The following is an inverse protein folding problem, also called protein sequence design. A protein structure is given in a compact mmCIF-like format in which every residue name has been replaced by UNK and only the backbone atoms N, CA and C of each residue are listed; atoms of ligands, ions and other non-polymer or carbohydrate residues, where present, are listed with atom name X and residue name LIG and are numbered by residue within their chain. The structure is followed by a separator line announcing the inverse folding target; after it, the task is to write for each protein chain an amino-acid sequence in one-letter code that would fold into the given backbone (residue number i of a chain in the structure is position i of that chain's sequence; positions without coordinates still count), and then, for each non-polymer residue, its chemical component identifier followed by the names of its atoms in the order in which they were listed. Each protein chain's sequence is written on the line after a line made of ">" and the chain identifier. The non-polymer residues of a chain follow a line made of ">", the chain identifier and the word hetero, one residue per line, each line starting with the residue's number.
data_IF_407378460511
#
_entry.id   IF_407378460511
#
_cell.length_a   1.000
_cell.length_b   1.000
_cell.length_c   1.000
_cell.angle_alpha   90.00
_cell.angle_beta   90.00
_cell.angle_gamma   90.00
#
_symmetry.space_group_name_H-M   'P 1'
#
loop_
_entity.id
_entity.type
_entity.pdbx_description
1 polymer ?
2 non-polymer ?
3 non-polymer ?
4 water ?
#
# COMPACT_ATOMS: atom_id res chain seq x y z
N UNK A 3 -13.03 -29.20 -12.81
CA UNK A 3 -13.26 -27.89 -13.49
C UNK A 3 -14.24 -27.07 -12.64
N UNK A 4 -13.73 -25.99 -12.03
CA UNK A 4 -14.52 -25.17 -11.12
C UNK A 4 -15.12 -23.98 -11.83
N UNK A 5 -16.44 -23.79 -11.66
CA UNK A 5 -17.15 -22.62 -12.13
C UNK A 5 -18.21 -22.36 -11.10
N UNK A 6 -18.38 -21.10 -10.71
CA UNK A 6 -19.43 -20.75 -9.77
C UNK A 6 -19.70 -19.26 -9.76
N UNK A 7 -20.89 -18.91 -9.26
CA UNK A 7 -21.35 -17.53 -9.24
C UNK A 7 -21.49 -17.02 -7.82
N UNK A 8 -21.40 -15.69 -7.66
CA UNK A 8 -21.72 -15.05 -6.40
C UNK A 8 -23.20 -15.24 -6.10
N UNK A 9 -23.50 -15.61 -4.85
CA UNK A 9 -24.88 -15.86 -4.41
C UNK A 9 -25.40 -14.81 -3.43
N UNK A 10 -24.55 -14.31 -2.54
CA UNK A 10 -24.94 -13.21 -1.64
C UNK A 10 -23.75 -12.46 -1.08
N UNK A 11 -24.01 -11.24 -0.64
CA UNK A 11 -23.01 -10.48 0.10
C UNK A 11 -23.56 -9.98 1.43
N UNK A 12 -22.65 -9.69 2.34
CA UNK A 12 -22.92 -8.91 3.53
C UNK A 12 -21.88 -7.80 3.59
N UNK A 13 -22.34 -6.57 3.78
CA UNK A 13 -21.46 -5.43 3.95
C UNK A 13 -21.51 -5.03 5.42
N UNK A 14 -20.33 -4.88 6.04
CA UNK A 14 -20.24 -4.54 7.45
C UNK A 14 -19.50 -3.22 7.63
N UNK A 15 -20.12 -2.29 8.34
CA UNK A 15 -19.42 -1.12 8.83
C UNK A 15 -18.98 -1.49 10.25
N UNK A 16 -17.67 -1.51 10.48
CA UNK A 16 -17.14 -1.87 11.80
C UNK A 16 -16.29 -0.74 12.37
N UNK A 17 -16.23 -0.68 13.69
CA UNK A 17 -15.33 0.22 14.40
C UNK A 17 -14.21 -0.67 14.92
N UNK A 18 -12.96 -0.20 14.83
CA UNK A 18 -11.81 -0.95 15.33
C UNK A 18 -10.94 -0.04 16.21
N UNK A 19 -10.35 -0.60 17.29
CA UNK A 19 -9.57 0.24 18.19
C UNK A 19 -8.13 0.42 17.72
N UNK A 20 -7.59 1.61 17.98
CA UNK A 20 -6.18 1.90 17.78
C UNK A 20 -5.61 2.53 19.07
N UNK A 21 -4.30 2.75 19.11
CA UNK A 21 -3.68 3.49 20.22
C UNK A 21 -2.59 4.41 19.67
N UNK A 22 -2.62 5.69 20.08
CA UNK A 22 -1.62 6.68 19.62
C UNK A 22 -0.95 7.42 20.77
N UNK A 33 -9.10 6.35 20.97
CA UNK A 33 -8.92 6.33 19.52
C UNK A 33 -9.84 5.31 18.86
N UNK A 34 -10.24 5.58 17.62
CA UNK A 34 -11.10 4.67 16.88
C UNK A 34 -10.99 4.92 15.38
N UNK A 35 -11.30 3.90 14.58
CA UNK A 35 -11.39 4.03 13.13
C UNK A 35 -12.52 3.15 12.64
N UNK A 36 -13.16 3.55 11.56
CA UNK A 36 -14.23 2.76 10.97
C UNK A 36 -13.75 2.12 9.67
N UNK A 37 -14.20 0.89 9.42
CA UNK A 37 -13.74 0.10 8.29
C UNK A 37 -14.91 -0.57 7.59
N UNK A 38 -14.87 -0.63 6.27
CA UNK A 38 -15.89 -1.29 5.47
C UNK A 38 -15.37 -2.67 5.06
N UNK A 39 -16.02 -3.71 5.55
CA UNK A 39 -15.68 -5.07 5.20
C UNK A 39 -16.82 -5.70 4.41
N UNK A 40 -16.46 -6.47 3.39
CA UNK A 40 -17.41 -7.10 2.49
C UNK A 40 -17.17 -8.60 2.55
N UNK A 41 -18.23 -9.36 2.77
CA UNK A 41 -18.14 -10.80 2.73
C UNK A 41 -18.93 -11.28 1.53
N UNK A 42 -18.28 -12.00 0.63
CA UNK A 42 -18.96 -12.57 -0.52
C UNK A 42 -19.04 -14.08 -0.39
N UNK A 43 -20.17 -14.65 -0.79
CA UNK A 43 -20.41 -16.07 -0.66
C UNK A 43 -20.88 -16.66 -1.99
N UNK A 44 -20.20 -17.70 -2.46
CA UNK A 44 -20.55 -18.33 -3.75
C UNK A 44 -21.73 -19.28 -3.64
N UNK A 45 -22.27 -19.66 -4.80
CA UNK A 45 -23.35 -20.65 -4.89
C UNK A 45 -22.95 -22.04 -4.42
N UNK A 46 -21.64 -22.32 -4.40
CA UNK A 46 -21.10 -23.57 -3.85
C UNK A 46 -20.43 -23.41 -2.44
N UNK A 47 -20.86 -22.34 -1.75
CA UNK A 47 -20.64 -22.21 -0.29
C UNK A 47 -19.35 -21.55 0.18
N UNK A 48 -18.45 -21.22 -0.75
CA UNK A 48 -17.10 -20.71 -0.41
C UNK A 48 -17.11 -19.21 -0.13
N UNK A 49 -16.47 -18.81 0.96
CA UNK A 49 -16.53 -17.44 1.45
C UNK A 49 -15.24 -16.68 1.15
N UNK A 50 -15.37 -15.41 0.78
CA UNK A 50 -14.21 -14.54 0.57
C UNK A 50 -14.42 -13.15 1.12
N UNK A 51 -13.34 -12.51 1.53
CA UNK A 51 -13.43 -11.21 2.19
C UNK A 51 -12.67 -10.13 1.42
N UNK A 52 -13.23 -8.92 1.47
CA UNK A 52 -12.57 -7.74 0.97
C UNK A 52 -12.75 -6.61 1.96
N UNK A 53 -11.91 -5.60 1.84
CA UNK A 53 -11.94 -4.44 2.73
C UNK A 53 -11.70 -3.20 1.89
N UNK A 54 -12.52 -2.19 2.10
CA UNK A 54 -12.35 -0.89 1.48
C UNK A 54 -11.65 0.04 2.47
N UNK A 55 -10.40 0.36 2.18
CA UNK A 55 -9.62 1.27 3.01
C UNK A 55 -9.48 2.59 2.27
N UNK A 56 -10.09 3.66 2.81
CA UNK A 56 -9.78 5.00 2.29
C UNK A 56 -8.31 5.42 2.40
N UNK A 57 -8.01 6.57 1.79
CA UNK A 57 -6.64 7.01 1.52
C UNK A 57 -6.47 8.48 1.92
N UNK A 63 -13.82 9.10 4.34
CA UNK A 63 -15.20 8.80 4.67
C UNK A 63 -15.58 7.37 4.26
N UNK A 64 -15.79 6.49 5.25
CA UNK A 64 -16.26 5.11 5.03
C UNK A 64 -17.74 4.97 4.64
N UNK A 65 -18.54 6.00 4.90
CA UNK A 65 -19.94 6.02 4.50
C UNK A 65 -20.06 5.99 2.97
N UNK A 66 -19.19 6.76 2.31
CA UNK A 66 -19.08 6.75 0.85
C UNK A 66 -18.96 5.32 0.30
N UNK A 67 -17.85 4.66 0.64
CA UNK A 67 -17.63 3.28 0.21
C UNK A 67 -18.82 2.39 0.58
N UNK A 68 -19.29 2.52 1.83
CA UNK A 68 -20.38 1.68 2.32
C UNK A 68 -21.64 1.72 1.45
N UNK A 69 -22.00 2.92 1.00
CA UNK A 69 -23.18 3.07 0.16
C UNK A 69 -22.89 2.55 -1.24
N UNK A 70 -21.66 2.80 -1.72
CA UNK A 70 -21.25 2.34 -3.04
C UNK A 70 -21.54 0.86 -3.21
N UNK A 71 -21.06 0.04 -2.27
CA UNK A 71 -21.27 -1.40 -2.33
C UNK A 71 -22.74 -1.78 -2.21
N UNK A 72 -23.43 -1.16 -1.24
CA UNK A 72 -24.79 -1.56 -0.86
C UNK A 72 -25.83 -1.28 -1.96
N UNK A 73 -25.69 -0.15 -2.64
CA UNK A 73 -26.67 0.25 -3.67
C UNK A 73 -26.12 0.19 -5.11
N UNK A 74 -24.99 0.82 -5.39
CA UNK A 74 -24.49 0.92 -6.77
C UNK A 74 -23.96 -0.42 -7.30
N UNK A 75 -23.05 -1.06 -6.54
CA UNK A 75 -22.33 -2.25 -7.02
C UNK A 75 -23.05 -3.59 -6.75
N UNK A 76 -23.94 -3.64 -5.76
CA UNK A 76 -24.64 -4.89 -5.39
C UNK A 76 -25.27 -5.69 -6.56
N UNK A 77 -26.01 -5.02 -7.47
CA UNK A 77 -26.60 -5.74 -8.62
C UNK A 77 -25.60 -6.19 -9.68
N UNK A 78 -24.38 -5.67 -9.64
CA UNK A 78 -23.31 -6.13 -10.50
C UNK A 78 -22.64 -7.37 -9.90
N UNK A 79 -22.40 -7.35 -8.58
CA UNK A 79 -21.77 -8.50 -7.87
C UNK A 79 -22.66 -9.74 -7.97
N UNK A 80 -23.93 -9.56 -7.66
CA UNK A 80 -24.86 -10.69 -7.52
C UNK A 80 -25.08 -11.41 -8.86
N UNK A 81 -24.85 -12.72 -8.87
CA UNK A 81 -24.92 -13.51 -10.10
C UNK A 81 -23.58 -13.63 -10.84
N UNK A 82 -22.68 -12.66 -10.66
CA UNK A 82 -21.44 -12.57 -11.44
C UNK A 82 -20.57 -13.85 -11.38
N UNK A 83 -20.00 -14.27 -12.52
CA UNK A 83 -19.13 -15.46 -12.46
C UNK A 83 -17.77 -15.17 -11.84
N UNK A 84 -17.43 -15.90 -10.78
CA UNK A 84 -16.27 -15.60 -9.94
C UNK A 84 -14.94 -15.78 -10.68
N UNK A 85 -14.88 -16.66 -11.68
CA UNK A 85 -13.72 -16.79 -12.56
C UNK A 85 -13.52 -15.59 -13.47
N UNK A 86 -14.50 -14.70 -13.61
CA UNK A 86 -14.36 -13.53 -14.53
C UNK A 86 -14.19 -12.22 -13.79
N UNK A 87 -13.11 -12.11 -13.03
CA UNK A 87 -12.83 -10.94 -12.23
C UNK A 87 -12.59 -9.66 -13.05
N UNK A 88 -11.74 -9.75 -14.08
CA UNK A 88 -11.46 -8.59 -14.92
C UNK A 88 -12.71 -8.12 -15.64
N UNK A 89 -13.57 -9.06 -16.02
CA UNK A 89 -14.82 -8.73 -16.69
C UNK A 89 -15.74 -7.95 -15.76
N UNK A 90 -15.83 -8.38 -14.50
CA UNK A 90 -16.67 -7.69 -13.51
C UNK A 90 -16.09 -6.30 -13.21
N UNK A 91 -14.76 -6.19 -13.10
CA UNK A 91 -14.14 -4.87 -12.84
C UNK A 91 -14.44 -3.87 -13.94
N UNK A 92 -14.48 -4.35 -15.19
CA UNK A 92 -14.84 -3.49 -16.35
C UNK A 92 -16.30 -3.10 -16.28
N UNK A 93 -17.17 -4.00 -15.81
CA UNK A 93 -18.58 -3.64 -15.57
C UNK A 93 -18.70 -2.57 -14.46
N UNK A 94 -17.99 -2.74 -13.35
CA UNK A 94 -18.10 -1.79 -12.24
C UNK A 94 -17.55 -0.40 -12.63
N UNK A 95 -16.50 -0.35 -13.46
CA UNK A 95 -15.95 0.93 -13.95
C UNK A 95 -16.87 1.62 -14.98
N UNK A 96 -17.65 0.85 -15.71
CA UNK A 96 -18.58 1.39 -16.70
C UNK A 96 -19.84 1.99 -16.05
N UNK A 97 -20.33 1.34 -14.99
CA UNK A 97 -21.56 1.75 -14.32
C UNK A 97 -21.33 2.81 -13.22
N UNK A 98 -20.18 2.76 -12.55
CA UNK A 98 -19.82 3.73 -11.52
C UNK A 98 -18.43 4.31 -11.79
N UNK A 99 -18.25 5.59 -11.46
CA UNK A 99 -16.99 6.30 -11.75
C UNK A 99 -16.22 6.65 -10.46
N UNK A 100 -15.04 6.06 -10.31
CA UNK A 100 -14.09 6.52 -9.29
C UNK A 100 -14.36 6.19 -7.82
N UNK A 101 -14.97 5.05 -7.53
CA UNK A 101 -14.96 4.53 -6.15
C UNK A 101 -13.98 3.36 -6.07
N UNK A 102 -12.71 3.65 -6.34
CA UNK A 102 -11.68 2.62 -6.46
C UNK A 102 -11.54 1.67 -5.27
N UNK A 103 -11.82 2.19 -4.08
CA UNK A 103 -11.72 1.42 -2.83
C UNK A 103 -12.77 0.31 -2.77
N UNK A 104 -14.02 0.69 -2.97
CA UNK A 104 -15.11 -0.29 -2.94
C UNK A 104 -14.98 -1.38 -4.01
N UNK A 105 -14.60 -0.98 -5.21
CA UNK A 105 -14.39 -1.93 -6.31
C UNK A 105 -13.26 -2.90 -5.96
N UNK A 106 -12.16 -2.37 -5.42
CA UNK A 106 -11.01 -3.22 -5.01
C UNK A 106 -11.39 -4.27 -3.93
N UNK A 107 -12.36 -3.94 -3.06
CA UNK A 107 -12.84 -4.92 -2.05
C UNK A 107 -13.59 -6.06 -2.71
N UNK A 108 -14.33 -5.76 -3.77
CA UNK A 108 -15.04 -6.80 -4.51
C UNK A 108 -14.05 -7.75 -5.20
N UNK A 109 -13.06 -7.19 -5.89
CA UNK A 109 -12.00 -7.96 -6.58
C UNK A 109 -11.25 -8.86 -5.58
N UNK A 110 -10.79 -8.27 -4.51
CA UNK A 110 -10.14 -8.97 -3.38
C UNK A 110 -10.93 -10.24 -2.98
N UNK A 111 -12.21 -10.04 -2.69
CA UNK A 111 -13.07 -11.11 -2.22
C UNK A 111 -13.27 -12.21 -3.27
N UNK A 112 -13.43 -11.83 -4.53
CA UNK A 112 -13.62 -12.82 -5.61
C UNK A 112 -12.35 -13.64 -5.83
N UNK A 113 -11.20 -12.99 -5.71
CA UNK A 113 -9.92 -13.68 -5.81
C UNK A 113 -9.68 -14.59 -4.59
N UNK A 114 -10.16 -14.16 -3.41
CA UNK A 114 -10.12 -14.98 -2.18
C UNK A 114 -10.92 -16.29 -2.41
N UNK A 115 -12.15 -16.15 -2.90
CA UNK A 115 -13.00 -17.29 -3.21
C UNK A 115 -12.38 -18.18 -4.27
N UNK A 116 -11.99 -17.59 -5.39
CA UNK A 116 -11.36 -18.35 -6.50
C UNK A 116 -10.14 -19.12 -6.02
N UNK A 117 -9.32 -18.47 -5.21
CA UNK A 117 -8.16 -19.11 -4.63
C UNK A 117 -8.51 -20.32 -3.76
N UNK A 118 -9.47 -20.13 -2.84
CA UNK A 118 -9.89 -21.19 -1.93
C UNK A 118 -10.52 -22.36 -2.67
N UNK A 119 -11.21 -22.05 -3.77
CA UNK A 119 -11.89 -23.07 -4.58
C UNK A 119 -10.89 -23.92 -5.34
N UNK A 120 -9.71 -23.37 -5.63
CA UNK A 120 -8.76 -24.04 -6.49
C UNK A 120 -7.46 -24.43 -5.81
N UNK A 121 -7.32 -24.13 -4.51
CA UNK A 121 -6.07 -24.37 -3.79
C UNK A 121 -4.93 -23.44 -4.15
N UNK A 122 -5.26 -22.23 -4.59
CA UNK A 122 -4.25 -21.26 -5.00
C UNK A 122 -4.35 -20.01 -4.13
N UNK A 123 -3.21 -19.40 -3.85
CA UNK A 123 -3.20 -18.07 -3.27
C UNK A 123 -3.52 -17.00 -4.34
N UNK A 124 -3.80 -15.80 -3.86
CA UNK A 124 -3.98 -14.67 -4.74
C UNK A 124 -2.70 -14.37 -5.54
N UNK A 125 -1.53 -14.41 -4.90
CA UNK A 125 -0.26 -14.29 -5.64
C UNK A 125 -0.20 -15.29 -6.83
N UNK A 126 -0.57 -16.55 -6.57
CA UNK A 126 -0.60 -17.62 -7.59
C UNK A 126 -1.45 -17.25 -8.80
N UNK A 127 -2.59 -16.61 -8.54
CA UNK A 127 -3.52 -16.16 -9.56
C UNK A 127 -3.09 -14.87 -10.28
N UNK A 128 -1.98 -14.28 -9.82
CA UNK A 128 -1.46 -13.05 -10.37
C UNK A 128 -0.08 -13.27 -11.01
N UNK A 129 0.20 -14.54 -11.34
CA UNK A 129 1.40 -14.91 -12.08
C UNK A 129 2.39 -15.68 -11.22
N UNK A 130 2.07 -15.85 -9.94
CA UNK A 130 2.90 -16.56 -9.01
C UNK A 130 3.78 -15.63 -8.21
N UNK A 131 4.12 -16.07 -6.99
CA UNK A 131 5.09 -15.39 -6.15
C UNK A 131 6.45 -15.28 -6.83
N UNK A 132 7.06 -14.12 -6.61
CA UNK A 132 8.42 -13.86 -6.96
C UNK A 132 9.24 -13.52 -5.70
N UNK A 133 8.55 -13.33 -4.57
CA UNK A 133 9.19 -13.17 -3.27
C UNK A 133 8.28 -13.65 -2.15
N UNK A 134 8.89 -14.00 -1.02
CA UNK A 134 8.18 -14.55 0.14
C UNK A 134 8.08 -13.60 1.36
N UNK A 135 8.89 -12.54 1.32
CA UNK A 135 8.93 -11.51 2.34
C UNK A 135 8.96 -10.15 1.63
N UNK A 136 8.53 -9.09 2.30
CA UNK A 136 8.55 -7.76 1.74
C UNK A 136 9.26 -6.82 2.71
N UNK A 137 10.37 -6.19 2.28
CA UNK A 137 11.00 -5.23 3.19
C UNK A 137 9.98 -4.19 3.72
N UNK A 138 10.01 -3.98 5.02
CA UNK A 138 9.09 -3.07 5.70
C UNK A 138 9.88 -1.87 6.24
N UNK A 139 9.53 -0.68 5.75
CA UNK A 139 10.19 0.57 6.15
C UNK A 139 9.80 0.95 7.55
N UNK A 140 10.79 1.37 8.31
CA UNK A 140 10.55 1.91 9.63
C UNK A 140 10.63 3.44 9.60
N UNK A 141 9.56 4.09 10.04
CA UNK A 141 9.47 5.54 9.98
C UNK A 141 10.30 6.19 11.08
N UNK A 142 11.16 7.14 10.71
CA UNK A 142 11.93 7.94 11.67
C UNK A 142 11.29 9.33 11.67
N UNK A 143 10.50 9.60 12.69
CA UNK A 143 9.70 10.82 12.74
C UNK A 143 9.54 11.39 14.15
N UNK A 144 10.33 10.92 15.11
CA UNK A 144 10.23 11.36 16.50
C UNK A 144 10.87 12.73 16.62
N UNK A 145 10.15 13.72 17.23
CA UNK A 145 10.76 15.00 17.53
C UNK A 145 12.03 14.84 18.36
N UNK A 146 12.07 13.82 19.21
CA UNK A 146 13.26 13.53 20.00
C UNK A 146 14.11 12.58 19.18
N UNK A 147 15.08 13.12 18.44
CA UNK A 147 15.89 12.29 17.55
C UNK A 147 16.70 11.23 18.30
N UNK A 148 17.18 11.59 19.49
CA UNK A 148 17.93 10.63 20.32
C UNK A 148 17.10 9.38 20.60
N UNK A 149 15.80 9.55 20.82
CA UNK A 149 14.87 8.41 20.98
C UNK A 149 14.92 7.52 19.73
N UNK A 150 14.91 8.16 18.56
CA UNK A 150 14.94 7.44 17.30
C UNK A 150 16.28 6.74 17.05
N UNK A 151 17.38 7.41 17.43
CA UNK A 151 18.72 6.85 17.26
C UNK A 151 18.89 5.55 18.03
N UNK A 152 18.32 5.48 19.24
CA UNK A 152 18.43 4.25 20.03
C UNK A 152 17.60 3.15 19.40
N UNK A 153 16.42 3.49 18.91
CA UNK A 153 15.61 2.52 18.13
C UNK A 153 16.41 1.92 16.98
N UNK A 154 17.04 2.79 16.19
CA UNK A 154 17.89 2.34 15.08
C UNK A 154 19.04 1.47 15.60
N UNK A 155 19.63 1.89 16.71
CA UNK A 155 20.74 1.15 17.32
C UNK A 155 20.39 -0.30 17.64
N UNK A 156 19.14 -0.55 18.05
CA UNK A 156 18.65 -1.90 18.31
C UNK A 156 18.18 -2.60 17.03
N UNK A 157 17.60 -1.86 16.09
CA UNK A 157 16.92 -2.47 14.94
C UNK A 157 17.84 -2.92 13.81
N UNK A 158 18.92 -2.20 13.60
CA UNK A 158 19.87 -2.56 12.55
C UNK A 158 20.53 -3.94 12.84
N UNK A 159 21.02 -4.17 14.07
CA UNK A 159 21.53 -5.51 14.37
C UNK A 159 20.46 -6.63 14.25
N UNK A 160 19.18 -6.28 14.48
CA UNK A 160 18.06 -7.22 14.36
C UNK A 160 17.60 -7.47 12.92
N UNK A 161 18.29 -6.87 11.95
CA UNK A 161 18.01 -7.08 10.53
C UNK A 161 17.15 -6.05 9.80
N UNK A 162 16.73 -5.00 10.49
CA UNK A 162 16.04 -3.89 9.81
C UNK A 162 17.05 -3.11 9.01
N UNK A 163 16.80 -2.88 7.74
CA UNK A 163 17.68 -2.04 6.98
C UNK A 163 16.98 -0.79 6.44
N UNK A 164 15.67 -0.89 6.18
CA UNK A 164 14.96 0.19 5.53
C UNK A 164 14.39 1.19 6.52
N UNK A 165 14.82 2.46 6.40
CA UNK A 165 14.35 3.54 7.22
C UNK A 165 13.89 4.72 6.37
N UNK A 166 12.76 5.32 6.74
CA UNK A 166 12.32 6.53 6.06
C UNK A 166 12.25 7.73 7.00
N UNK A 167 13.03 8.78 6.75
CA UNK A 167 13.07 9.95 7.63
C UNK A 167 12.07 10.95 7.07
N UNK A 168 11.16 11.41 7.92
CA UNK A 168 10.33 12.54 7.63
C UNK A 168 11.20 13.80 7.67
N UNK A 169 11.17 14.59 6.60
CA UNK A 169 12.04 15.74 6.50
C UNK A 169 11.19 16.96 6.18
N UNK A 170 11.78 18.14 6.31
CA UNK A 170 11.09 19.39 6.10
C UNK A 170 10.17 19.71 7.27
N UNK A 171 10.48 19.16 8.46
CA UNK A 171 9.68 19.38 9.67
C UNK A 171 10.45 20.15 10.74
N UNK A 172 11.73 19.83 10.90
CA UNK A 172 12.62 20.57 11.78
C UNK A 172 13.45 21.52 10.95
N UNK A 173 14.06 22.55 11.58
CA UNK A 173 14.87 23.45 10.78
C UNK A 173 15.92 22.67 9.93
N UNK A 174 16.09 23.11 8.71
CA UNK A 174 16.95 22.39 7.76
C UNK A 174 18.31 22.02 8.33
N UNK A 175 18.98 22.97 8.99
CA UNK A 175 20.27 22.72 9.63
C UNK A 175 20.24 21.52 10.58
N UNK A 176 19.18 21.44 11.39
CA UNK A 176 19.03 20.33 12.34
C UNK A 176 18.84 19.01 11.60
N UNK A 177 18.06 19.03 10.52
CA UNK A 177 17.85 17.81 9.74
C UNK A 177 19.16 17.35 9.09
N UNK A 178 20.02 18.30 8.70
CA UNK A 178 21.32 17.96 8.13
C UNK A 178 22.25 17.29 9.15
N UNK A 179 22.29 17.84 10.37
CA UNK A 179 23.08 17.26 11.47
C UNK A 179 22.59 15.85 11.81
N UNK A 180 21.28 15.66 11.79
CA UNK A 180 20.68 14.34 11.97
C UNK A 180 21.16 13.37 10.89
N UNK A 181 21.13 13.77 9.63
CA UNK A 181 21.55 12.90 8.55
C UNK A 181 23.03 12.59 8.67
N UNK A 182 23.80 13.58 9.09
CA UNK A 182 25.23 13.40 9.29
C UNK A 182 25.49 12.36 10.38
N UNK A 183 24.76 12.44 11.49
CA UNK A 183 24.91 11.47 12.59
C UNK A 183 24.53 10.07 12.12
N UNK A 184 23.45 9.96 11.36
CA UNK A 184 23.00 8.66 10.83
C UNK A 184 24.00 8.03 9.86
N UNK A 185 24.53 8.81 8.92
CA UNK A 185 25.53 8.27 7.99
C UNK A 185 26.85 7.98 8.71
N UNK A 186 27.20 8.79 9.72
CA UNK A 186 28.43 8.55 10.52
C UNK A 186 28.48 7.20 11.26
N UNK A 187 27.35 6.77 11.81
CA UNK A 187 27.31 5.49 12.51
C UNK A 187 27.06 4.29 11.61
N UNK A 188 26.11 4.45 10.69
CA UNK A 188 25.58 3.34 9.92
C UNK A 188 26.10 3.23 8.51
N UNK A 189 26.59 4.34 7.94
CA UNK A 189 27.06 4.35 6.57
C UNK A 189 26.01 3.76 5.65
N UNK A 190 26.40 2.79 4.83
CA UNK A 190 25.49 2.13 3.89
C UNK A 190 24.84 0.87 4.44
N UNK A 191 25.00 0.62 5.73
CA UNK A 191 24.31 -0.48 6.35
C UNK A 191 22.81 -0.23 6.47
N UNK A 192 22.38 1.00 6.27
CA UNK A 192 20.95 1.31 6.22
C UNK A 192 20.58 1.81 4.84
N UNK A 193 19.39 1.42 4.42
CA UNK A 193 18.75 1.85 3.22
C UNK A 193 17.86 3.00 3.67
N UNK A 194 18.36 4.24 3.54
CA UNK A 194 17.73 5.41 4.10
C UNK A 194 16.96 6.17 3.05
N UNK A 195 15.67 6.41 3.30
CA UNK A 195 14.82 7.19 2.42
C UNK A 195 14.37 8.45 3.13
N UNK A 196 14.10 9.51 2.39
CA UNK A 196 13.59 10.76 2.98
C UNK A 196 12.22 11.05 2.41
N UNK A 197 11.35 11.64 3.21
CA UNK A 197 10.02 12.00 2.75
C UNK A 197 9.68 13.41 3.19
N UNK A 198 9.47 14.32 2.24
CA UNK A 198 9.09 15.70 2.61
C UNK A 198 7.58 15.91 2.76
N UNK A 199 6.80 14.87 2.53
CA UNK A 199 5.33 14.92 2.57
C UNK A 199 4.73 16.13 1.83
N UNK A 200 5.21 16.36 0.61
CA UNK A 200 4.76 17.46 -0.24
C UNK A 200 4.93 18.87 0.36
N UNK A 201 5.74 19.01 1.42
CA UNK A 201 5.80 20.27 2.16
C UNK A 201 6.66 21.36 1.49
N UNK A 202 7.51 21.00 0.54
CA UNK A 202 8.37 22.01 -0.11
C UNK A 202 7.56 22.70 -1.22
N UNK A 203 7.93 23.93 -1.53
CA UNK A 203 7.43 24.59 -2.73
C UNK A 203 8.48 24.50 -3.83
N UNK A 204 8.06 24.48 -5.10
CA UNK A 204 9.05 24.56 -6.17
C UNK A 204 10.03 25.75 -6.02
N UNK A 205 9.57 26.92 -5.61
CA UNK A 205 10.46 28.03 -5.24
C UNK A 205 11.32 27.62 -4.03
N UNK A 206 12.63 27.64 -4.18
CA UNK A 206 13.47 27.34 -3.00
C UNK A 206 13.61 25.87 -2.60
N UNK A 207 12.98 24.93 -3.29
CA UNK A 207 13.21 23.53 -2.95
C UNK A 207 14.63 23.07 -3.31
N UNK A 208 15.21 23.57 -4.40
CA UNK A 208 16.43 22.92 -4.93
C UNK A 208 17.64 22.96 -3.98
N UNK A 209 17.84 24.08 -3.28
CA UNK A 209 18.93 24.15 -2.29
C UNK A 209 18.70 23.13 -1.16
N UNK A 210 17.45 22.97 -0.73
CA UNK A 210 17.11 22.00 0.31
C UNK A 210 17.44 20.60 -0.17
N UNK A 211 16.90 20.25 -1.32
CA UNK A 211 17.08 18.91 -1.92
C UNK A 211 18.54 18.58 -2.25
N UNK A 212 19.28 19.58 -2.73
CA UNK A 212 20.69 19.39 -3.02
C UNK A 212 21.47 19.08 -1.76
N UNK A 213 21.12 19.74 -0.65
CA UNK A 213 21.80 19.46 0.61
C UNK A 213 21.58 17.99 1.06
N UNK A 214 20.35 17.48 0.95
CA UNK A 214 20.07 16.14 1.47
C UNK A 214 20.52 15.07 0.45
N UNK A 215 20.58 15.46 -0.83
CA UNK A 215 21.15 14.60 -1.87
C UNK A 215 22.62 14.19 -1.60
N UNK A 216 23.37 14.96 -0.82
CA UNK A 216 24.80 14.64 -0.52
C UNK A 216 24.92 13.42 0.39
N UNK A 217 23.84 13.07 1.09
CA UNK A 217 23.83 11.90 1.95
C UNK A 217 23.38 10.63 1.21
N UNK A 218 23.11 10.79 -0.08
CA UNK A 218 22.80 9.66 -0.97
C UNK A 218 21.62 8.83 -0.51
N UNK A 219 20.51 9.47 -0.17
CA UNK A 219 19.38 8.62 0.21
C UNK A 219 18.96 7.72 -0.96
N UNK A 220 18.35 6.58 -0.67
CA UNK A 220 17.88 5.68 -1.72
C UNK A 220 16.85 6.36 -2.59
N UNK A 221 15.96 7.14 -1.99
CA UNK A 221 15.09 8.02 -2.78
C UNK A 221 14.57 9.14 -1.92
N UNK A 222 14.05 10.17 -2.58
CA UNK A 222 13.38 11.28 -1.90
C UNK A 222 11.93 11.29 -2.38
N UNK A 223 10.98 11.20 -1.46
CA UNK A 223 9.57 11.07 -1.83
C UNK A 223 8.84 12.41 -1.94
N UNK A 224 8.23 12.60 -3.12
CA UNK A 224 7.29 13.68 -3.43
C UNK A 224 7.54 14.97 -2.62
N UNK A 225 8.62 15.68 -2.94
CA UNK A 225 8.93 16.86 -2.16
C UNK A 225 7.92 18.01 -2.30
N UNK A 226 7.20 18.06 -3.42
CA UNK A 226 6.23 19.12 -3.72
C UNK A 226 4.85 18.48 -4.06
N UNK A 227 3.76 19.26 -4.02
CA UNK A 227 2.43 18.73 -4.36
C UNK A 227 2.32 18.19 -5.78
N UNK A 228 1.25 17.41 -5.96
CA UNK A 228 0.91 16.69 -7.18
C UNK A 228 1.02 17.52 -8.48
N UNK A 229 0.54 18.75 -8.47
CA UNK A 229 0.53 19.58 -9.71
C UNK A 229 1.90 19.76 -10.41
N UNK A 230 2.95 19.90 -9.62
CA UNK A 230 4.18 20.50 -10.10
C UNK A 230 5.11 19.51 -10.78
N UNK A 231 4.64 18.97 -11.90
CA UNK A 231 5.32 17.90 -12.58
C UNK A 231 6.58 18.43 -13.22
N UNK A 232 6.53 19.61 -13.80
CA UNK A 232 7.73 20.24 -14.32
C UNK A 232 8.73 20.44 -13.17
N UNK A 233 8.26 20.89 -12.02
CA UNK A 233 9.19 21.07 -10.90
C UNK A 233 9.83 19.71 -10.52
N UNK A 234 8.99 18.68 -10.42
CA UNK A 234 9.44 17.33 -10.11
C UNK A 234 10.45 16.82 -11.15
N UNK A 235 10.17 17.10 -12.44
CA UNK A 235 11.10 16.74 -13.53
C UNK A 235 12.41 17.52 -13.41
N UNK A 236 12.30 18.80 -13.09
CA UNK A 236 13.45 19.67 -12.76
C UNK A 236 14.31 19.05 -11.67
N UNK A 237 13.68 18.62 -10.57
CA UNK A 237 14.47 17.99 -9.49
C UNK A 237 15.17 16.74 -9.97
N UNK A 238 14.43 15.86 -10.64
CA UNK A 238 14.99 14.62 -11.11
C UNK A 238 16.15 14.88 -12.05
N UNK A 239 16.00 15.85 -12.96
CA UNK A 239 17.09 16.17 -13.90
C UNK A 239 18.33 16.69 -13.21
N UNK A 240 18.19 17.48 -12.16
CA UNK A 240 19.38 18.08 -11.49
C UNK A 240 20.05 17.13 -10.48
N UNK A 241 19.28 16.16 -9.96
CA UNK A 241 19.80 15.36 -8.86
C UNK A 241 20.04 13.91 -9.22
N UNK A 242 21.18 13.41 -8.73
CA UNK A 242 21.51 12.01 -8.80
C UNK A 242 20.54 11.11 -8.02
N UNK A 243 20.20 11.54 -6.80
CA UNK A 243 19.22 10.83 -5.98
C UNK A 243 17.87 10.64 -6.67
N UNK A 244 17.36 9.40 -6.68
CA UNK A 244 16.05 9.17 -7.28
C UNK A 244 14.93 9.97 -6.59
N UNK A 245 14.05 10.55 -7.39
CA UNK A 245 12.87 11.19 -6.90
C UNK A 245 11.71 10.22 -7.07
N UNK A 246 10.93 10.00 -6.01
CA UNK A 246 9.81 9.05 -6.10
C UNK A 246 8.50 9.83 -6.11
N UNK A 247 7.64 9.47 -7.05
CA UNK A 247 6.33 10.09 -7.15
C UNK A 247 5.37 9.31 -6.28
N UNK A 248 4.60 10.05 -5.46
CA UNK A 248 3.51 9.44 -4.72
C UNK A 248 2.21 10.06 -5.22
N UNK A 249 1.84 11.23 -4.71
CA UNK A 249 0.62 11.88 -5.15
C UNK A 249 0.63 12.29 -6.64
N UNK A 250 1.81 12.45 -7.25
CA UNK A 250 1.92 12.63 -8.71
C UNK A 250 1.56 11.40 -9.52
N UNK A 251 1.47 10.23 -8.90
CA UNK A 251 1.15 9.03 -9.64
C UNK A 251 0.15 8.12 -8.92
N UNK A 252 -1.12 8.29 -9.25
CA UNK A 252 -2.18 7.46 -8.69
C UNK A 252 -2.50 6.26 -9.56
N UNK A 253 -2.40 6.43 -10.88
CA UNK A 253 -2.94 5.44 -11.82
C UNK A 253 -2.10 5.38 -13.09
N UNK A 254 -2.51 4.52 -14.01
CA UNK A 254 -1.74 4.25 -15.22
C UNK A 254 -1.62 5.50 -16.06
N UNK A 255 -2.70 6.27 -16.14
CA UNK A 255 -2.66 7.54 -16.86
C UNK A 255 -1.61 8.51 -16.31
N UNK A 256 -1.56 8.70 -15.00
CA UNK A 256 -0.56 9.57 -14.41
C UNK A 256 0.83 9.04 -14.77
N UNK A 257 1.00 7.73 -14.69
CA UNK A 257 2.30 7.14 -14.90
C UNK A 257 2.79 7.43 -16.30
N UNK A 258 1.94 7.27 -17.32
CA UNK A 258 2.37 7.60 -18.69
C UNK A 258 2.84 9.05 -18.83
N UNK A 259 2.20 9.97 -18.11
CA UNK A 259 2.64 11.37 -18.14
C UNK A 259 3.95 11.58 -17.34
N UNK A 260 4.09 10.88 -16.22
CA UNK A 260 5.31 10.94 -15.45
C UNK A 260 6.48 10.44 -16.34
N UNK A 261 6.29 9.32 -17.05
CA UNK A 261 7.33 8.79 -17.92
C UNK A 261 7.66 9.80 -19.00
N UNK A 262 6.62 10.33 -19.64
CA UNK A 262 6.78 11.23 -20.79
C UNK A 262 7.54 12.49 -20.41
N UNK A 263 7.30 12.98 -19.18
CA UNK A 263 7.95 14.18 -18.70
C UNK A 263 9.23 13.84 -17.92
N UNK A 264 9.50 12.55 -17.70
CA UNK A 264 10.61 12.13 -16.84
C UNK A 264 10.56 12.85 -15.49
N UNK A 265 9.37 12.88 -14.93
CA UNK A 265 9.10 13.63 -13.71
C UNK A 265 9.42 12.84 -12.42
N UNK A 266 9.78 11.56 -12.52
CA UNK A 266 10.15 10.76 -11.33
C UNK A 266 11.00 9.56 -11.75
N UNK A 267 11.75 8.99 -10.80
CA UNK A 267 12.60 7.84 -11.05
C UNK A 267 12.00 6.55 -10.48
N UNK A 268 10.90 6.66 -9.73
CA UNK A 268 10.26 5.53 -9.01
C UNK A 268 8.87 6.00 -8.63
N UNK A 269 7.94 5.08 -8.42
CA UNK A 269 6.58 5.43 -8.05
C UNK A 269 6.11 4.58 -6.87
N UNK A 270 5.24 5.13 -6.04
CA UNK A 270 4.58 4.30 -5.02
C UNK A 270 3.25 3.85 -5.59
N UNK A 271 2.98 2.55 -5.48
CA UNK A 271 1.77 1.95 -6.02
C UNK A 271 0.73 1.85 -4.90
N UNK A 272 -0.42 2.47 -5.13
CA UNK A 272 -1.52 2.52 -4.17
C UNK A 272 -2.59 1.59 -4.69
N UNK A 273 -2.73 0.39 -4.10
CA UNK A 273 -3.63 -0.62 -4.65
C UNK A 273 -4.99 0.01 -4.86
N UNK A 274 -5.50 0.71 -3.87
CA UNK A 274 -6.81 1.36 -3.98
C UNK A 274 -6.87 2.71 -4.71
N UNK A 275 -5.81 3.48 -4.67
CA UNK A 275 -5.74 4.66 -5.53
C UNK A 275 -5.74 4.26 -7.02
N UNK A 276 -5.02 3.21 -7.40
CA UNK A 276 -4.95 2.83 -8.80
C UNK A 276 -6.17 2.01 -9.26
N UNK A 277 -6.90 1.43 -8.31
CA UNK A 277 -8.16 0.72 -8.60
C UNK A 277 -8.10 -0.80 -8.51
N UNK A 278 -7.19 -1.33 -7.69
CA UNK A 278 -7.13 -2.75 -7.40
C UNK A 278 -5.85 -3.46 -7.79
N UNK A 279 -5.90 -4.79 -7.64
CA UNK A 279 -4.74 -5.66 -7.76
C UNK A 279 -4.31 -5.85 -9.21
N UNK A 280 -5.25 -6.16 -10.10
CA UNK A 280 -4.92 -6.29 -11.53
C UNK A 280 -4.48 -4.93 -12.12
N UNK A 281 -5.16 -3.85 -11.75
CA UNK A 281 -4.76 -2.50 -12.21
C UNK A 281 -3.37 -2.14 -11.70
N UNK A 282 -3.02 -2.54 -10.48
CA UNK A 282 -1.66 -2.29 -9.98
C UNK A 282 -0.60 -3.04 -10.80
N UNK A 283 -0.89 -4.26 -11.23
CA UNK A 283 0.06 -5.01 -12.06
C UNK A 283 0.14 -4.42 -13.48
N UNK A 284 -0.96 -3.86 -14.00
CA UNK A 284 -0.90 -3.19 -15.30
C UNK A 284 -0.01 -1.93 -15.21
N UNK A 285 -0.22 -1.17 -14.13
CA UNK A 285 0.58 -0.01 -13.82
C UNK A 285 2.05 -0.40 -13.79
N UNK A 286 2.37 -1.45 -13.06
CA UNK A 286 3.78 -1.91 -12.98
C UNK A 286 4.37 -2.47 -14.32
N UNK A 287 3.55 -2.91 -15.26
CA UNK A 287 4.09 -3.29 -16.57
C UNK A 287 4.64 -2.07 -17.31
N UNK A 288 3.93 -0.95 -17.20
CA UNK A 288 4.39 0.29 -17.76
C UNK A 288 5.71 0.74 -17.09
N UNK A 289 5.72 0.69 -15.76
CA UNK A 289 6.82 1.16 -14.98
C UNK A 289 8.08 0.33 -15.21
N UNK A 290 7.94 -1.00 -15.29
CA UNK A 290 9.07 -1.92 -15.59
C UNK A 290 9.68 -1.61 -16.96
N UNK A 291 8.83 -1.45 -17.97
CA UNK A 291 9.31 -1.08 -19.30
C UNK A 291 10.05 0.26 -19.24
N UNK A 292 9.54 1.19 -18.45
CA UNK A 292 10.14 2.52 -18.35
C UNK A 292 11.33 2.62 -17.39
N UNK A 293 11.63 1.55 -16.67
CA UNK A 293 12.76 1.52 -15.76
C UNK A 293 12.49 2.23 -14.45
N UNK A 294 11.22 2.32 -14.05
CA UNK A 294 10.86 2.97 -12.78
C UNK A 294 10.46 1.90 -11.76
N UNK A 295 11.28 1.68 -10.70
CA UNK A 295 10.85 0.74 -9.66
C UNK A 295 9.63 1.27 -8.86
N UNK A 296 8.85 0.32 -8.34
CA UNK A 296 7.74 0.62 -7.50
C UNK A 296 8.03 0.37 -6.05
N UNK A 297 7.30 1.12 -5.25
CA UNK A 297 7.31 1.03 -3.81
C UNK A 297 5.87 0.75 -3.39
N UNK A 298 5.67 -0.11 -2.40
CA UNK A 298 4.32 -0.50 -1.98
C UNK A 298 3.53 0.58 -1.26
N UNK A 299 4.19 1.66 -0.87
CA UNK A 299 3.50 2.84 -0.37
C UNK A 299 3.04 2.58 1.04
N UNK A 300 1.93 3.22 1.41
CA UNK A 300 1.36 3.09 2.74
C UNK A 300 0.25 2.03 2.77
N UNK A 301 0.53 0.87 3.35
CA UNK A 301 -0.45 -0.20 3.43
C UNK A 301 -1.31 0.00 4.68
N UNK A 302 -2.62 -0.14 4.52
CA UNK A 302 -3.55 -0.09 5.64
C UNK A 302 -3.37 -1.37 6.45
N UNK A 303 -3.32 -1.23 7.77
CA UNK A 303 -3.03 -2.33 8.68
C UNK A 303 -4.20 -3.29 8.86
N UNK A 304 -5.41 -2.88 8.48
CA UNK A 304 -6.55 -3.77 8.48
C UNK A 304 -6.19 -5.04 7.75
N UNK A 305 -6.40 -6.17 8.42
CA UNK A 305 -5.79 -7.43 8.01
C UNK A 305 -6.16 -7.89 6.62
N UNK A 306 -7.38 -7.57 6.20
CA UNK A 306 -7.91 -8.03 4.93
C UNK A 306 -7.28 -7.25 3.78
N UNK A 307 -7.23 -5.93 3.90
CA UNK A 307 -6.59 -5.09 2.91
C UNK A 307 -5.07 -5.29 2.86
N UNK A 308 -4.49 -5.55 4.03
CA UNK A 308 -3.07 -5.82 4.12
C UNK A 308 -2.72 -7.14 3.47
N UNK A 309 -3.55 -8.15 3.63
CA UNK A 309 -3.32 -9.45 2.99
C UNK A 309 -3.30 -9.25 1.46
N UNK A 310 -4.27 -8.50 0.98
CA UNK A 310 -4.37 -8.21 -0.46
C UNK A 310 -3.11 -7.52 -0.96
N UNK A 311 -2.65 -6.52 -0.23
CA UNK A 311 -1.47 -5.77 -0.64
C UNK A 311 -0.21 -6.62 -0.64
N UNK A 312 -0.08 -7.48 0.36
CA UNK A 312 1.07 -8.35 0.50
C UNK A 312 1.13 -9.41 -0.63
N UNK A 313 -0.03 -9.97 -0.99
CA UNK A 313 -0.14 -10.89 -2.14
C UNK A 313 0.24 -10.21 -3.45
N UNK A 314 -0.31 -9.03 -3.67
CA UNK A 314 0.06 -8.24 -4.85
C UNK A 314 1.57 -8.06 -4.94
N UNK A 315 2.17 -7.58 -3.87
CA UNK A 315 3.59 -7.26 -3.92
C UNK A 315 4.39 -8.55 -4.08
N UNK A 316 3.93 -9.62 -3.44
CA UNK A 316 4.57 -10.92 -3.57
C UNK A 316 4.67 -11.39 -5.03
N UNK A 317 3.69 -11.00 -5.83
CA UNK A 317 3.54 -11.45 -7.23
C UNK A 317 3.96 -10.41 -8.26
N UNK A 318 4.54 -9.29 -7.82
CA UNK A 318 4.78 -8.13 -8.71
C UNK A 318 6.24 -7.69 -8.56
N UNK A 319 7.14 -8.27 -9.35
CA UNK A 319 8.58 -8.17 -9.10
C UNK A 319 9.12 -6.74 -9.13
N UNK A 320 8.52 -5.87 -9.96
CA UNK A 320 8.94 -4.47 -10.07
C UNK A 320 8.70 -3.65 -8.81
N UNK A 321 7.86 -4.14 -7.90
CA UNK A 321 7.66 -3.43 -6.64
C UNK A 321 8.74 -3.92 -5.72
N UNK A 322 9.93 -3.37 -5.90
CA UNK A 322 11.16 -3.87 -5.28
C UNK A 322 11.67 -2.98 -4.14
N UNK A 323 10.99 -1.88 -3.87
CA UNK A 323 11.43 -0.93 -2.85
C UNK A 323 10.85 -1.15 -1.45
N UNK A 324 10.07 -2.23 -1.26
CA UNK A 324 9.49 -2.59 0.05
C UNK A 324 8.14 -1.87 0.25
N UNK A 325 7.73 -1.72 1.50
CA UNK A 325 6.45 -1.09 1.83
C UNK A 325 6.50 -0.47 3.20
N UNK A 326 5.44 0.21 3.59
CA UNK A 326 5.31 0.73 4.97
C UNK A 326 3.87 0.72 5.42
N UNK A 327 3.65 0.88 6.72
CA UNK A 327 2.28 0.90 7.27
C UNK A 327 1.67 2.32 7.36
N UNK A 328 0.36 2.39 7.10
CA UNK A 328 -0.40 3.66 6.96
C UNK A 328 0.04 4.79 7.88
N UNK A 329 0.13 4.51 9.16
CA UNK A 329 0.72 5.43 10.10
C UNK A 329 1.13 4.62 11.30
N UNK A 330 2.41 4.24 11.36
CA UNK A 330 3.01 3.43 12.42
C UNK A 330 2.81 4.03 13.82
N UNK A 331 2.77 5.36 13.91
CA UNK A 331 2.57 6.07 15.19
C UNK A 331 1.20 5.81 15.85
N UNK A 332 0.26 5.22 15.11
CA UNK A 332 -0.99 4.71 15.71
C UNK A 332 -1.26 3.28 15.21
N UNK A 333 -1.01 2.28 16.07
CA UNK A 333 -1.08 0.86 15.69
C UNK A 333 -2.47 0.24 15.92
N UNK A 334 -2.89 -0.62 15.00
CA UNK A 334 -4.18 -1.32 15.08
C UNK A 334 -4.11 -2.38 16.18
N UNK A 335 -4.90 -2.17 17.24
CA UNK A 335 -4.77 -2.94 18.49
C UNK A 335 -5.47 -4.31 18.47
N UNK A 336 -6.67 -4.37 17.91
CA UNK A 336 -7.38 -5.64 17.70
C UNK A 336 -7.99 -5.68 16.30
N UNK A 337 -7.92 -6.84 15.66
CA UNK A 337 -8.38 -7.01 14.29
C UNK A 337 -9.31 -8.22 14.23
N UNK A 338 -10.00 -8.38 13.09
CA UNK A 338 -10.99 -9.46 12.92
C UNK A 338 -10.39 -10.77 12.37
N UNK A 339 -9.08 -10.77 12.07
CA UNK A 339 -8.40 -11.99 11.63
C UNK A 339 -8.19 -12.94 12.81
N UNK A 340 -8.38 -14.23 12.56
CA UNK A 340 -8.03 -15.28 13.53
C UNK A 340 -6.53 -15.19 13.84
N UNK A 341 -5.72 -14.95 12.80
CA UNK A 341 -4.27 -14.71 12.96
C UNK A 341 -3.78 -13.51 12.15
N UNK A 342 -2.95 -12.70 12.78
CA UNK A 342 -2.41 -11.49 12.17
C UNK A 342 -1.40 -11.79 11.06
N UNK A 343 -1.35 -10.92 10.04
CA UNK A 343 -0.23 -10.90 9.12
C UNK A 343 1.00 -10.51 9.93
N UNK A 344 2.09 -11.25 9.74
CA UNK A 344 3.26 -11.13 10.60
C UNK A 344 4.36 -10.36 9.92
N UNK A 345 5.09 -9.57 10.72
CA UNK A 345 6.36 -9.01 10.31
C UNK A 345 7.45 -9.35 11.33
N UNK A 346 8.68 -9.51 10.85
CA UNK A 346 9.83 -9.80 11.70
C UNK A 346 11.12 -9.34 11.04
N UNK A 347 12.04 -8.86 11.85
CA UNK A 347 13.38 -8.48 11.39
C UNK A 347 13.39 -7.57 10.14
N UNK A 348 12.41 -6.67 10.05
CA UNK A 348 12.37 -5.69 8.95
C UNK A 348 11.64 -6.08 7.69
N UNK A 349 10.82 -7.13 7.78
CA UNK A 349 10.07 -7.58 6.60
C UNK A 349 8.73 -8.16 6.98
N UNK A 350 7.74 -7.95 6.13
CA UNK A 350 6.44 -8.61 6.27
C UNK A 350 6.55 -10.05 5.73
N UNK A 351 5.93 -11.01 6.43
CA UNK A 351 5.93 -12.40 5.97
C UNK A 351 4.68 -12.55 5.14
N UNK A 352 4.84 -12.98 3.89
CA UNK A 352 3.68 -13.10 3.00
C UNK A 352 2.93 -14.34 3.46
N UNK A 353 1.68 -14.15 3.94
CA UNK A 353 0.93 -15.26 4.51
C UNK A 353 0.76 -16.37 3.50
N UNK A 354 0.90 -17.59 3.97
CA UNK A 354 0.76 -18.79 3.16
C UNK A 354 -0.72 -19.18 3.13
N UNK A 355 -1.07 -20.03 2.17
CA UNK A 355 -2.41 -20.59 2.14
C UNK A 355 -3.27 -20.04 1.02
N UNK A 356 -4.37 -20.72 0.72
CA UNK A 356 -5.19 -20.35 -0.42
C UNK A 356 -5.85 -18.99 -0.29
N UNK A 357 -6.26 -18.42 -1.43
CA UNK A 357 -6.92 -17.13 -1.44
C UNK A 357 -6.00 -16.07 -0.86
N UNK A 358 -6.56 -15.23 0.01
CA UNK A 358 -5.77 -14.18 0.67
C UNK A 358 -4.82 -14.76 1.73
N UNK A 359 -5.13 -15.96 2.22
CA UNK A 359 -4.35 -16.62 3.26
C UNK A 359 -4.67 -16.15 4.68
N UNK A 360 -5.92 -15.74 4.93
CA UNK A 360 -6.39 -15.25 6.23
C UNK A 360 -7.73 -15.91 6.52
N UNK A 361 -8.13 -15.95 7.79
CA UNK A 361 -9.44 -16.47 8.16
C UNK A 361 -10.21 -15.51 9.07
N UNK A 362 -11.53 -15.48 8.89
CA UNK A 362 -12.43 -14.63 9.66
C UNK A 362 -13.69 -15.39 10.04
N UNK A 363 -13.88 -15.62 11.34
CA UNK A 363 -15.09 -16.27 11.87
C UNK A 363 -16.10 -15.23 12.37
N UNK A 364 -17.33 -15.69 12.65
CA UNK A 364 -18.34 -14.81 13.24
C UNK A 364 -17.84 -14.21 14.55
N UNK A 365 -17.25 -15.07 15.40
CA UNK A 365 -16.73 -14.63 16.69
C UNK A 365 -15.61 -13.62 16.54
N UNK A 366 -14.63 -13.94 15.69
CA UNK A 366 -13.48 -13.04 15.49
C UNK A 366 -13.97 -11.65 15.04
N UNK A 367 -14.96 -11.64 14.15
CA UNK A 367 -15.52 -10.38 13.64
C UNK A 367 -16.34 -9.62 14.67
N UNK A 368 -17.36 -10.27 15.24
CA UNK A 368 -18.28 -9.60 16.16
C UNK A 368 -17.75 -9.43 17.59
N UNK A 369 -16.54 -9.91 17.83
CA UNK A 369 -15.90 -9.82 19.14
C UNK A 369 -14.64 -8.99 19.19
N UNK A 370 -14.16 -8.54 18.02
CA UNK A 370 -12.99 -7.66 17.95
C UNK A 370 -13.24 -6.32 17.25
N UNK A 371 -14.44 -6.15 16.68
CA UNK A 371 -14.87 -4.87 16.12
C UNK A 371 -16.33 -4.60 16.49
N UNK A 372 -16.66 -3.32 16.72
CA UNK A 372 -18.04 -2.90 17.03
C UNK A 372 -18.81 -2.56 15.75
N UNK A 373 -19.85 -3.34 15.48
CA UNK A 373 -20.57 -3.29 14.21
C UNK A 373 -21.67 -2.23 14.20
N UNK A 374 -21.50 -1.20 13.36
CA UNK A 374 -22.55 -0.18 13.16
C UNK A 374 -23.64 -0.58 12.14
X LIG B 1 17.97 12.45 -11.33
X LIG C 1 3.65 9.79 0.44
X LIG D 1 23.53 16.08 -8.31
X LIG D 1 23.25 15.07 -7.36
X LIG D 1 25.04 16.22 -8.47
X LIG D 1 25.68 16.12 -7.22
X LIG D 1 25.37 17.53 -9.17
X LIG D 1 26.45 18.18 -8.55
#
# INVERSE_FOLDING_TARGET
>A
SLSWDSVVERIRIFLVESPIKMARLQGVGNVKGSVKRVLLEVTSADGIVGWGEAAPWEVFTGTPEAAFSALDIYLRPLILGAPIKRVRELMARMDKMLVGHGEAKAAVEMALLDILGKATGLSVADLLGGRVRDRIPLSFSIADPDFDADLERMRAMVPAGHTVFKMKTGVKPHAEELRILETMRGEFGERIDLRLDFNQALTPFGAMKILRDVDAFRPTFIEQPVPRRHLDAMAGFAAALDTPILADESCFDAVDLMEVVRRQAADAISVKIMKCGGLMKAQSLMAIADTAGLPGYGGTLWEGGIALAAGTQLIAATPGISLGCEFYMPHHVLTEDVLEERIANSAGHVIVPDGPGLGISISEASLRGNAKILAER
>B hetero
1 MG MG
>C hetero
1 MG MG
>D hetero
1 GOL C1 O1 C2 O2 C3 O3
#
